data_IF_013573266744
#
_entry.id   IF_013573266744
#
_cell.length_a   1.000
_cell.length_b   1.000
_cell.length_c   1.000
_cell.angle_alpha   90.00
_cell.angle_beta   90.00
_cell.angle_gamma   90.00
#
_symmetry.space_group_name_H-M   'P 1'
#
loop_
_entity.id
_entity.type
_entity.pdbx_description
1 polymer ?
#
# COMPACT_ATOMS: atom_id res chain seq x y z
N UNK A 1 17.41 -7.91 10.45
CA UNK A 1 17.75 -7.10 11.75
C UNK A 1 18.83 -6.52 12.12
N UNK A 2 19.66 -5.67 12.48
CA UNK A 2 20.79 -5.11 12.95
C UNK A 2 20.65 -6.14 14.31
N UNK A 3 22.47 -5.77 14.74
CA UNK A 3 22.85 -6.79 15.75
C UNK A 3 23.71 -5.74 16.53
N UNK A 4 24.75 -6.06 17.53
CA UNK A 4 25.35 -4.59 18.60
C UNK A 4 26.25 -4.50 17.66
N UNK A 5 26.54 -5.20 16.80
CA UNK A 5 28.35 -4.65 16.13
C UNK A 5 27.85 -4.22 14.95
N UNK A 6 26.70 -4.33 13.98
CA UNK A 6 26.27 -3.60 12.56
C UNK A 6 25.29 -3.08 12.63
N UNK A 7 24.27 -2.49 13.80
CA UNK A 7 23.63 -1.32 13.53
C UNK A 7 24.11 -0.14 13.08
N UNK A 8 25.56 -0.09 13.15
CA UNK A 8 25.99 1.64 12.76
C UNK A 8 26.47 1.45 11.45
N UNK A 9 26.83 0.11 10.70
CA UNK A 9 26.92 -0.14 9.28
C UNK A 9 25.93 0.18 8.52
N UNK A 10 26.44 0.97 7.93
CA UNK A 10 25.55 1.92 6.78
C UNK A 10 26.27 1.60 5.51
N UNK A 11 27.77 1.40 5.48
CA UNK A 11 28.57 1.33 4.38
C UNK A 11 28.91 -0.25 3.30
N UNK A 12 28.65 -1.04 5.21
CA UNK A 12 29.17 -2.10 3.98
C UNK A 12 27.69 -3.51 3.97
N UNK A 13 26.47 -2.35 3.98
CA UNK A 13 25.32 -3.58 3.67
C UNK A 13 24.97 -4.41 4.78
N UNK A 14 25.57 -4.93 5.61
CA UNK A 14 25.30 -5.80 6.70
C UNK A 14 23.70 -6.15 6.92
N UNK A 15 22.93 -5.03 6.70
CA UNK A 15 21.55 -5.43 6.60
C UNK A 15 20.58 -4.15 5.91
N UNK A 16 19.63 -5.02 5.43
CA UNK A 16 18.15 -4.02 4.70
C UNK A 16 18.29 -2.17 5.70
N UNK A 17 18.81 -1.13 4.51
CA UNK A 17 18.28 -0.37 5.14
C UNK A 17 16.71 0.34 4.68
N UNK A 18 16.40 0.61 5.83
CA UNK A 18 14.98 1.29 5.52
C UNK A 18 14.95 2.52 3.98
N UNK A 19 14.42 1.80 2.92
CA UNK A 19 14.17 2.47 2.05
C UNK A 19 12.82 3.09 1.49
N UNK A 20 12.44 4.23 1.24
CA UNK A 20 10.67 4.50 0.99
C UNK A 20 10.49 3.81 -0.74
N UNK A 21 9.45 3.98 -1.20
CA UNK A 21 8.87 3.24 -2.22
C UNK A 21 8.31 4.55 -2.86
N UNK A 22 9.21 4.24 -4.39
CA UNK A 22 8.93 5.39 -5.36
C UNK A 22 7.26 5.67 -5.34
N UNK A 23 6.52 6.53 -6.14
CA UNK A 23 5.49 7.05 -6.27
C UNK A 23 5.11 5.90 -6.94
N UNK A 24 5.12 5.19 -8.22
CA UNK A 24 4.74 4.57 -8.94
C UNK A 24 4.81 3.51 -8.37
N UNK A 25 5.91 2.79 -7.69
CA UNK A 25 5.38 1.78 -6.90
C UNK A 25 4.48 1.78 -5.56
N UNK A 26 4.31 2.44 -5.02
CA UNK A 26 3.24 3.12 -4.15
C UNK A 26 2.20 2.62 -4.71
N UNK A 27 1.62 3.29 -5.71
CA UNK A 27 0.01 3.24 -6.42
C UNK A 27 0.15 2.00 -6.95
N UNK A 28 1.45 0.88 -7.20
CA UNK A 28 0.94 -0.19 -7.71
C UNK A 28 0.80 -1.02 -6.91
N UNK A 29 1.54 -0.93 -5.09
CA UNK A 29 1.53 -2.09 -4.21
C UNK A 29 0.35 -1.93 -3.87
N UNK A 30 -0.65 -0.23 -3.23
CA UNK A 30 -1.70 -0.38 -2.93
C UNK A 30 -2.77 -0.91 -3.99
N UNK A 31 -2.76 -0.83 -5.06
CA UNK A 31 -4.24 -1.40 -6.32
C UNK A 31 -3.76 -3.44 -5.73
N UNK A 32 -2.77 -3.60 -5.79
CA UNK A 32 -2.09 -4.90 -5.45
C UNK A 32 -3.07 -5.33 -4.44
N UNK A 33 -2.87 -4.73 -2.73
CA UNK A 33 -3.58 -5.05 -1.79
C UNK A 33 -4.62 -5.02 -1.90
N UNK A 34 -5.47 -3.41 -2.22
CA UNK A 34 -6.88 -3.42 -2.57
C UNK A 34 -7.44 -4.32 -3.25
N UNK A 35 -6.58 -5.13 -4.13
CA UNK A 35 -7.40 -5.75 -5.76
C UNK A 35 -8.13 -4.70 -6.23
N UNK A 36 -7.53 -3.72 -7.47
CA UNK A 36 -8.22 -2.37 -7.58
C UNK A 36 -7.10 -2.35 -8.77
N UNK A 37 -7.50 -1.80 -10.19
CA UNK A 37 -6.53 -0.70 -11.18
C UNK A 37 -6.79 0.91 -11.06
N UNK A 38 -6.20 1.07 -12.24
CA UNK A 38 -6.10 2.65 -12.53
C UNK A 38 -6.34 2.42 -13.55
N UNK A 39 -7.30 3.47 -14.30
CA UNK A 39 -7.81 3.87 -15.82
C UNK A 39 -6.15 4.84 -16.09
N UNK A 40 -5.66 4.71 -17.38
CA UNK A 40 -4.31 5.56 -17.74
C UNK A 40 -4.77 6.45 -18.53
N UNK A 41 -5.71 5.94 -19.29
CA UNK A 41 -6.37 6.82 -20.71
C UNK A 41 -6.40 5.61 -21.52
N UNK A 42 -6.98 6.84 -22.93
CA UNK A 42 -7.22 4.93 -24.10
C UNK A 42 -5.96 4.55 -24.61
N UNK A 43 -4.80 5.14 -24.48
CA UNK A 43 -3.59 4.26 -25.48
C UNK A 43 -2.97 3.00 -24.36
N UNK A 44 -3.29 3.34 -23.39
CA UNK A 44 -3.03 1.97 -22.38
C UNK A 44 -3.85 0.80 -22.01
N UNK A 45 -3.14 -0.45 -22.10
CA UNK A 45 -4.23 -1.56 -21.75
C UNK A 45 -4.94 -1.20 -20.24
N UNK A 46 -5.92 -1.68 -19.92
CA UNK A 46 -6.72 -2.27 -19.20
C UNK A 46 -5.76 -3.37 -18.03
N UNK A 47 -5.46 -2.55 -16.53
CA UNK A 47 -4.81 -3.31 -15.45
C UNK A 47 -3.51 -2.85 -15.92
N UNK A 48 -2.68 -2.09 -16.90
CA UNK A 48 -1.44 -1.69 -16.64
C UNK A 48 -0.82 -1.01 -15.17
N UNK A 49 0.31 -1.04 -14.76
CA UNK A 49 0.86 -0.69 -13.69
C UNK A 49 1.70 0.79 -13.73
N UNK A 50 1.58 1.00 -12.74
CA UNK A 50 1.87 2.47 -12.84
C UNK A 50 3.49 2.51 -13.42
N UNK A 51 4.18 1.64 -12.92
CA UNK A 51 5.71 1.86 -13.30
C UNK A 51 5.38 1.32 -15.24
N UNK A 52 4.67 1.13 -15.82
CA UNK A 52 4.50 0.90 -16.60
C UNK A 52 4.41 1.92 -18.01
N UNK A 53 3.89 3.35 -16.86
CA UNK A 53 3.25 4.37 -17.14
C UNK A 53 4.83 5.47 -17.61
N UNK A 54 5.02 5.47 -18.83
CA UNK A 54 6.19 6.46 -19.44
C UNK A 54 5.42 7.69 -19.09
N UNK A 55 3.93 8.05 -19.32
CA UNK A 55 3.25 9.49 -19.69
C UNK A 55 3.83 10.24 -18.77
N UNK A 56 4.46 11.80 -18.70
CA UNK A 56 4.80 12.66 -17.65
C UNK A 56 3.13 13.14 -17.07
N UNK A 57 1.98 12.92 -17.32
CA UNK A 57 1.01 13.31 -17.47
C UNK A 57 0.37 12.95 -17.23
N UNK A 58 -0.48 12.23 -16.43
CA UNK A 58 -1.88 11.56 -16.24
C UNK A 58 -2.63 11.76 -15.96
N UNK A 59 -3.93 11.49 -16.76
CA UNK A 59 -5.56 12.43 -16.28
C UNK A 59 -5.88 12.01 -15.56
N UNK A 60 -5.91 10.52 -14.65
CA UNK A 60 -6.12 10.59 -13.25
C UNK A 60 -6.10 12.06 -12.15
N UNK A 61 -6.38 12.38 -11.82
CA UNK A 61 -6.09 13.80 -10.60
C UNK A 61 -5.39 13.26 -9.03
N UNK A 62 -6.34 12.29 -8.96
CA UNK A 62 -6.06 11.53 -7.82
C UNK A 62 -4.26 10.60 -7.80
N UNK A 63 -4.36 10.01 -8.45
CA UNK A 63 -3.00 9.26 -8.97
C UNK A 63 -2.09 10.72 -9.35
N UNK A 64 -2.26 11.48 -10.14
CA UNK A 64 -1.40 12.40 -10.44
C UNK A 64 -0.81 13.16 -9.11
N UNK A 65 -2.11 13.00 -7.84
CA UNK A 65 -1.54 13.82 -6.80
C UNK A 65 -0.36 13.15 -6.17
N UNK A 66 -1.16 11.67 -6.08
CA UNK A 66 0.15 10.43 -5.03
C UNK A 66 1.17 10.81 -5.54
N UNK A 67 1.29 10.59 -6.91
CA UNK A 67 2.49 10.96 -7.78
C UNK A 67 3.45 11.92 -7.21
N UNK A 68 2.78 13.31 -7.18
CA UNK A 68 3.49 14.53 -7.01
C UNK A 68 4.13 14.37 -5.34
N UNK A 69 3.27 14.21 -4.35
CA UNK A 69 3.61 13.90 -2.88
C UNK A 69 4.32 12.89 -2.74
N UNK A 70 4.65 11.74 -3.22
CA UNK A 70 5.51 10.78 -3.40
C UNK A 70 6.95 10.79 -4.16
N UNK A 71 7.36 12.25 -4.90
CA UNK A 71 7.92 12.77 -5.07
C UNK A 71 8.48 12.37 -6.56
N UNK A 72 7.34 12.07 -7.68
CA UNK A 72 7.80 12.16 -8.92
C UNK A 72 7.92 12.94 -9.26
N UNK A 73 8.87 13.41 -9.94
CA UNK A 73 9.30 14.85 -10.74
C UNK A 73 8.03 15.31 -11.80
N UNK A 74 8.52 16.37 -12.16
CA UNK A 74 7.68 16.61 -13.82
C UNK A 74 7.93 16.26 -14.44
N UNK A 75 9.48 15.68 -14.85
CA UNK A 75 10.40 15.42 -16.09
C UNK A 75 10.12 16.20 -16.78
N UNK A 76 10.44 17.84 -16.49
CA UNK A 76 10.62 18.95 -17.37
C UNK A 76 12.48 19.30 -17.12
N UNK A 77 13.22 17.99 -16.47
CA UNK A 77 14.62 18.23 -16.99
C UNK A 77 15.09 16.62 -17.07
N UNK A 78 16.15 15.87 -17.30
CA UNK A 78 17.05 14.81 -17.22
C UNK A 78 17.40 14.21 -16.48
N UNK A 79 17.62 15.14 -15.28
CA UNK A 79 18.28 14.91 -13.92
C UNK A 79 17.28 14.14 -13.01
N UNK A 80 17.48 13.22 -13.17
CA UNK A 80 16.97 11.92 -11.42
C UNK A 80 16.90 12.70 -10.50
N UNK A 81 17.93 13.85 -9.94
CA UNK A 81 17.78 14.50 -8.77
C UNK A 81 16.89 15.13 -8.60
N UNK A 82 15.76 15.42 -9.39
CA UNK A 82 14.67 16.44 -8.78
C UNK A 82 13.58 15.15 -8.12
N UNK A 83 14.13 13.64 -7.91
CA UNK A 83 12.88 12.79 -6.88
C UNK A 83 13.32 13.40 -5.79
N UNK A 84 12.43 13.63 -5.36
CA UNK A 84 12.18 13.79 -3.50
C UNK A 84 12.04 11.97 -3.37
N UNK A 85 12.91 12.06 -1.72
CA UNK A 85 12.22 10.73 -1.54
C UNK A 85 12.02 10.63 0.61
N UNK A 86 12.11 12.24 0.99
CA UNK A 86 12.37 12.29 2.17
C UNK A 86 10.79 11.87 2.36
N UNK A 87 10.79 11.39 3.96
CA UNK A 87 8.76 10.83 4.17
C UNK A 87 8.36 12.65 4.83
N UNK A 88 7.28 12.71 4.42
CA UNK A 88 6.55 13.55 4.16
C UNK A 88 5.06 13.75 5.06
N UNK A 89 4.65 14.53 5.46
CA UNK A 89 3.28 14.68 6.06
C UNK A 89 2.32 14.18 5.21
N UNK A 90 2.24 15.03 3.96
CA UNK A 90 1.24 14.59 2.99
C UNK A 90 1.02 13.05 2.66
N UNK A 91 2.05 12.24 2.54
CA UNK A 91 2.23 10.72 2.22
C UNK A 91 1.68 10.03 2.84
N UNK A 92 1.33 10.44 4.23
CA UNK A 92 0.89 9.71 5.89
C UNK A 92 -0.70 10.27 5.81
N UNK A 93 -1.23 11.63 5.84
CA UNK A 93 -2.47 11.42 5.15
C UNK A 93 -3.04 11.39 4.38
N UNK A 94 -2.48 11.38 3.32
CA UNK A 94 -2.92 10.40 1.74
C UNK A 94 -3.06 9.19 2.20
N UNK A 95 -2.48 8.30 2.91
CA UNK A 95 -2.59 7.03 2.82
C UNK A 95 -3.83 6.81 3.70
N UNK A 96 -3.84 7.64 5.05
CA UNK A 96 -4.78 7.57 6.18
C UNK A 96 -6.60 8.30 5.39
N UNK A 97 -6.55 8.89 4.72
CA UNK A 97 -7.90 10.36 4.53
C UNK A 97 -7.95 10.30 2.62
N UNK A 98 -7.04 9.91 2.13
CA UNK A 98 -7.81 10.06 0.64
C UNK A 98 -8.78 9.62 0.07
N UNK A 99 -9.64 10.49 -0.17
CA UNK A 99 -10.97 9.88 -0.62
C UNK A 99 -10.97 9.22 -1.47
N UNK A 100 -10.15 8.68 -2.53
CA UNK A 100 -9.70 8.33 -3.94
C UNK A 100 -9.55 6.55 -3.29
N UNK A 101 -8.75 6.81 -2.38
CA UNK A 101 -8.28 5.46 -1.59
C UNK A 101 -9.27 4.89 -0.74
N UNK A 102 -10.10 5.79 0.02
CA UNK A 102 -10.94 4.87 0.55
C UNK A 102 -12.09 4.70 -0.21
N UNK A 103 -12.41 5.28 -1.18
CA UNK A 103 -13.31 4.25 -2.12
C UNK A 103 -12.89 3.20 -2.78
N UNK A 104 -11.55 3.04 -3.10
CA UNK A 104 -11.06 2.22 -3.53
C UNK A 104 -11.14 0.65 -2.21
N UNK A 105 -10.95 0.97 -1.64
CA UNK A 105 -10.52 0.12 -0.26
C UNK A 105 -12.21 -0.47 0.13
N UNK A 106 -13.31 0.55 -0.46
CA UNK A 106 -14.70 -0.07 -0.03
C UNK A 106 -15.30 -0.71 -1.40
N UNK A 107 -14.33 -0.76 -2.72
CA UNK A 107 -14.94 -1.23 -3.84
C UNK A 107 -15.51 -2.42 -3.98
N UNK A 108 -16.80 -2.86 -4.40
CA UNK A 108 -17.38 -3.66 -4.81
C UNK A 108 -16.75 -5.38 -5.28
N UNK A 109 -15.58 -4.84 -6.09
CA UNK A 109 -14.74 -5.67 -6.44
C UNK A 109 -13.52 -5.61 -6.14
N UNK A 110 -13.04 -5.06 -4.37
CA UNK A 110 -12.06 -5.35 -4.06
C UNK A 110 -11.42 -6.41 -3.34
N UNK A 111 -10.39 -6.63 -3.28
CA UNK A 111 -9.82 -7.62 -2.44
C UNK A 111 -10.81 -8.32 -1.49
N UNK A 112 -11.12 -7.31 -0.48
CA UNK A 112 -12.19 -7.71 0.87
C UNK A 112 -13.50 -8.22 0.17
N UNK A 113 -14.10 -7.43 -0.84
CA UNK A 113 -15.32 -8.21 -1.05
C UNK A 113 -15.29 -9.52 -1.61
N UNK A 114 -14.13 -9.90 -2.39
CA UNK A 114 -13.94 -11.06 -3.04
C UNK A 114 -13.31 -12.28 -2.08
N UNK A 115 -12.74 -11.82 -1.18
CA UNK A 115 -12.55 -12.86 -0.03
C UNK A 115 -13.68 -13.40 0.76
N UNK A 116 -14.38 -12.33 1.37
CA UNK A 116 -16.07 -12.27 2.07
C UNK A 116 -16.87 -13.47 1.42
N UNK A 117 -16.71 -13.31 0.34
CA UNK A 117 -17.69 -13.75 -0.72
C UNK A 117 -17.08 -15.24 -1.17
N UNK A 118 -16.17 -15.38 -1.64
CA UNK A 118 -15.24 -16.97 -1.34
C UNK A 118 -15.27 -17.50 0.05
N UNK A 119 -15.05 -16.75 1.08
CA UNK A 119 -14.54 -17.51 2.44
C UNK A 119 -15.62 -17.26 3.46
N UNK A 120 -15.61 -18.30 4.61
CA UNK A 120 -16.11 -18.00 5.70
C UNK A 120 -15.92 -18.05 6.80
N UNK A 121 -14.25 -19.11 6.66
CA UNK A 121 -13.44 -18.61 7.73
C UNK A 121 -12.89 -17.21 8.02
N UNK A 122 -13.50 -16.83 9.06
CA UNK A 122 -12.47 -15.13 9.11
C UNK A 122 -10.94 -15.37 9.55
N UNK A 123 -10.44 -16.62 10.02
CA UNK A 123 -8.68 -16.70 10.20
C UNK A 123 -7.89 -17.09 8.67
N UNK A 124 -8.84 -17.71 7.45
CA UNK A 124 -8.55 -17.63 6.21
C UNK A 124 -8.27 -16.75 5.51
N UNK A 125 -9.38 -15.80 6.03
CA UNK A 125 -9.45 -14.24 5.24
C UNK A 125 -8.71 -13.07 5.78
N UNK A 126 -7.63 -13.74 7.55
CA UNK A 126 -7.02 -13.09 7.80
C UNK A 126 -5.71 -12.86 7.23
N UNK A 127 -5.33 -14.56 7.04
CA UNK A 127 -4.06 -14.80 6.80
C UNK A 127 -4.36 -14.70 4.98
N UNK A 128 -5.36 -14.15 4.25
CA UNK A 128 -4.56 -13.79 2.92
C UNK A 128 -4.87 -12.01 2.86
N UNK A 129 -5.58 -11.17 4.11
CA UNK A 129 -5.25 -10.24 3.60
C UNK A 129 -3.77 -9.50 4.29
N UNK A 130 -3.18 -10.31 5.62
CA UNK A 130 -1.35 -10.17 5.92
C UNK A 130 -0.65 -10.09 4.88
N UNK A 131 -0.70 -12.04 4.06
CA UNK A 131 -0.26 -11.90 3.02
C UNK A 131 -0.32 -11.16 1.74
N UNK A 132 -1.52 -10.01 1.67
CA UNK A 132 -1.54 -9.45 0.21
C UNK A 132 -0.71 -8.05 0.97
N UNK A 133 -0.62 -7.90 1.92
CA UNK A 133 -0.17 -6.45 2.86
C UNK A 133 1.24 -6.50 3.28
N UNK A 134 1.63 -7.65 3.88
CA UNK A 134 2.79 -7.75 4.57
C UNK A 134 3.54 -8.89 4.06
N UNK A 135 3.49 -9.81 3.01
CA UNK A 135 3.86 -10.87 2.78
C UNK A 135 4.14 -12.10 3.89
N UNK A 136 3.40 -12.23 4.79
CA UNK A 136 3.49 -12.97 5.72
C UNK A 136 2.37 -13.22 7.01
N UNK A 137 2.19 -14.27 7.63
CA UNK A 137 1.03 -14.47 8.39
C UNK A 137 1.20 -13.76 9.61
N UNK A 138 0.00 -13.78 9.79
CA UNK A 138 -0.75 -12.68 11.31
C UNK A 138 -0.09 -13.38 12.48
N UNK A 139 0.70 -12.63 13.33
CA UNK A 139 1.29 -13.58 14.50
C UNK A 139 0.12 -13.91 14.98
N UNK A 140 0.13 -15.02 16.77
CA UNK A 140 -0.93 -15.61 17.51
C UNK A 140 -1.13 -14.02 18.10
N UNK A 141 -0.84 -13.02 18.35
CA UNK A 141 -1.36 -11.77 18.79
C UNK A 141 -1.98 -10.63 17.63
N UNK A 142 -1.30 -10.39 16.78
CA UNK A 142 -2.18 -9.96 16.06
C UNK A 142 -3.22 -10.89 15.62
N UNK A 143 -4.00 -12.31 15.28
CA UNK A 143 -4.97 -13.12 15.43
C UNK A 143 -5.62 -12.80 16.43
N UNK A 144 -5.26 -12.75 17.98
CA UNK A 144 -6.03 -12.35 19.03
C UNK A 144 -6.39 -10.90 18.84
N UNK A 145 -5.65 -10.03 19.00
CA UNK A 145 -6.36 -8.31 18.54
C UNK A 145 -7.32 -8.76 17.29
N UNK A 146 -7.35 -8.99 16.55
CA UNK A 146 -8.51 -9.11 15.32
C UNK A 146 -9.29 -9.82 15.98
N UNK A 147 -9.72 -11.01 16.33
CA UNK A 147 -10.47 -11.65 17.14
C UNK A 147 -11.66 -10.69 17.87
N UNK A 148 -10.68 -10.65 19.33
CA UNK A 148 -11.25 -9.37 19.95
C UNK A 148 -11.96 -8.22 19.13
N UNK A 149 -11.42 -7.72 18.37
CA UNK A 149 -12.21 -6.53 17.89
C UNK A 149 -13.30 -7.17 16.86
N UNK A 150 -12.99 -8.24 15.90
CA UNK A 150 -13.74 -9.04 14.90
C UNK A 150 -15.74 -9.16 16.00
N UNK A 151 -15.52 -8.75 17.22
CA UNK A 151 -16.46 -9.47 18.07
C UNK A 151 -17.45 -8.15 18.65
N UNK A 152 -16.53 -7.31 18.81
CA UNK A 152 -17.32 -5.78 18.81
C UNK A 152 -17.73 -4.99 17.39
N UNK A 153 -17.10 -5.63 16.42
CA UNK A 153 -17.05 -4.72 15.08
C UNK A 153 -19.09 -4.84 14.64
N UNK A 154 -19.49 -3.88 13.87
CA UNK A 154 -20.75 -3.85 13.76
C UNK A 154 -21.21 -5.08 12.45
N UNK A 155 -20.45 -4.87 11.75
CA UNK A 155 -20.46 -5.82 10.92
C UNK A 155 -18.76 -6.73 10.34
N UNK A 156 -19.05 -8.10 9.49
CA UNK A 156 -17.79 -8.73 9.51
C UNK A 156 -17.08 -7.83 8.39
N UNK A 157 -17.82 -7.34 6.59
CA UNK A 157 -17.14 -6.60 6.58
C UNK A 157 -16.25 -5.25 6.60
N UNK A 158 -16.85 -4.59 7.41
CA UNK A 158 -16.23 -3.40 8.15
C UNK A 158 -15.42 -3.50 8.50
N UNK A 159 -15.40 -5.07 9.54
CA UNK A 159 -13.87 -5.49 10.57
C UNK A 159 -12.84 -5.74 9.93
N UNK A 160 -12.79 -6.14 8.29
CA UNK A 160 -11.83 -6.27 7.23
C UNK A 160 -11.80 -4.97 6.80
N UNK A 161 -12.40 -4.52 6.31
CA UNK A 161 -12.05 -2.95 5.68
C UNK A 161 -11.33 -2.33 6.95
N UNK A 162 -11.70 -2.55 8.14
CA UNK A 162 -10.61 -1.48 8.97
C UNK A 162 -9.53 -2.08 9.24
N UNK A 163 -9.39 -3.58 9.18
CA UNK A 163 -8.22 -4.10 9.35
C UNK A 163 -6.94 -3.91 8.36
N UNK A 164 -7.54 -3.77 7.07
CA UNK A 164 -6.55 -3.74 5.86
C UNK A 164 -6.45 -1.84 5.74
N UNK A 165 -7.14 -1.38 6.72
CA UNK A 165 -6.83 0.02 6.32
C UNK A 165 -5.68 -0.03 7.23
N UNK A 166 -5.85 -0.73 8.34
CA UNK A 166 -4.75 -0.26 9.48
C UNK A 166 -3.43 -1.14 8.86
N UNK A 167 -3.34 -2.01 8.62
CA UNK A 167 -2.49 -2.75 7.43
C UNK A 167 -1.58 -2.31 6.28
N UNK A 168 -2.13 -1.38 5.80
CA UNK A 168 -1.51 -0.08 4.32
C UNK A 168 -1.56 0.93 5.57
N UNK A 169 -1.38 1.38 6.67
CA UNK A 169 -0.76 2.52 7.11
C UNK A 169 -0.09 2.08 8.78
N UNK A 170 0.54 0.78 8.32
CA UNK A 170 1.47 0.32 9.25
C UNK A 170 3.04 1.26 8.37
N UNK A 171 4.13 0.47 9.52
CA UNK A 171 5.13 1.07 8.99
C UNK A 171 5.87 -0.24 8.11
N UNK A 172 5.47 -1.30 8.32
CA UNK A 172 6.00 -2.31 7.84
C UNK A 172 5.56 -2.24 6.19
N UNK A 173 4.57 -1.50 6.12
CA UNK A 173 3.80 -1.51 4.94
C UNK A 173 4.45 -0.55 3.83
N UNK A 174 4.22 0.41 4.51
CA UNK A 174 5.03 2.02 4.05
C UNK A 174 6.61 1.60 3.63
N UNK A 175 7.23 1.09 4.22
CA UNK A 175 9.14 0.85 4.20
C UNK A 175 9.00 -1.04 3.55
N UNK A 176 10.04 -0.54 2.51
CA UNK A 176 10.49 -2.09 2.18
C UNK A 176 11.13 -2.81 3.12
N UNK A 177 10.75 -3.65 4.07
CA UNK A 177 11.05 -4.52 5.07
C UNK A 177 12.21 -5.50 4.51
#
# INVERSE_FOLDING_TARGET
>A
VPNETNRLDHTNYSHSNIRPMMAEVIVDVLNAVLGTTEKWGPEMPEGSRAIEIGASRVQNGSVNYAFRIFGRPPRTTTCDCQRALEPALPQKLYLMADPSLLQKLQAPQGRVARLLAAEQDDNHVLDELFLASLSRLPTAQERAWFADYRAQAKDRRSAFLDTLWALINTNEFVFNH
#
